data_IF_108446825389
#
_entry.id   IF_108446825389
#
_cell.length_a   1.000
_cell.length_b   1.000
_cell.length_c   1.000
_cell.angle_alpha   90.00
_cell.angle_beta   90.00
_cell.angle_gamma   90.00
#
_symmetry.space_group_name_H-M   'P 1'
#
loop_
_entity.id
_entity.type
_entity.pdbx_description
1 polymer ?
#
# COMPACT_ATOMS: atom_id res chain seq x y z
N UNK A 1 -5.17 -23.52 17.08
CA UNK A 1 -5.74 -22.53 15.91
C UNK A 1 -6.00 -21.78 15.69
N UNK A 2 -6.33 -20.99 16.86
CA UNK A 2 -6.34 -19.55 16.68
C UNK A 2 -5.40 -18.41 16.27
N UNK A 3 -3.96 -19.06 16.50
CA UNK A 3 -2.36 -18.53 16.56
C UNK A 3 -2.58 -19.22 15.10
N UNK A 4 -2.58 -19.89 14.16
CA UNK A 4 -2.46 -19.92 12.62
C UNK A 4 -3.03 -19.10 11.92
N UNK A 5 -4.27 -19.18 12.69
CA UNK A 5 -5.29 -18.42 11.34
C UNK A 5 -4.83 -16.63 11.42
N UNK A 6 -4.39 -16.44 12.46
CA UNK A 6 -3.51 -14.98 12.61
C UNK A 6 -2.82 -14.72 12.26
N UNK A 7 -1.44 -15.72 12.09
CA UNK A 7 -0.64 -15.83 11.44
C UNK A 7 -0.97 -15.53 10.21
N UNK A 8 -1.71 -16.37 9.41
CA UNK A 8 -1.92 -16.05 8.39
C UNK A 8 -2.63 -14.82 7.63
N UNK A 9 -3.66 -14.19 8.57
CA UNK A 9 -4.28 -13.20 7.57
C UNK A 9 -2.82 -11.25 8.12
N UNK A 10 -2.08 -11.96 8.99
CA UNK A 10 -1.27 -10.87 9.27
C UNK A 10 -0.21 -10.97 8.09
N UNK A 11 -0.04 -12.41 7.29
CA UNK A 11 0.65 -12.23 6.25
C UNK A 11 0.39 -11.39 4.93
N UNK A 12 -0.90 -12.06 5.06
CA UNK A 12 -2.00 -11.62 3.96
C UNK A 12 -1.52 -9.84 3.90
N UNK A 13 -1.77 -9.54 5.21
CA UNK A 13 -1.96 -8.25 4.98
C UNK A 13 -0.76 -7.45 4.61
N UNK A 14 0.58 -7.79 4.84
CA UNK A 14 1.72 -7.71 4.45
C UNK A 14 2.09 -7.84 3.39
N UNK A 15 1.51 -8.97 2.89
CA UNK A 15 1.73 -8.91 0.98
C UNK A 15 1.03 -7.85 0.42
N UNK A 16 -0.67 -7.72 1.02
CA UNK A 16 -0.82 -6.63 0.08
C UNK A 16 -0.46 -5.76 0.26
N UNK A 17 -0.08 -5.05 1.49
CA UNK A 17 0.38 -3.69 1.80
C UNK A 17 1.97 -3.45 1.05
N UNK A 18 2.54 -4.54 0.39
CA UNK A 18 4.10 -4.94 -0.16
C UNK A 18 3.44 -4.39 -2.01
N UNK A 19 2.88 -5.46 -1.96
CA UNK A 19 1.94 -5.29 -3.83
C UNK A 19 1.34 -3.85 -3.55
N UNK A 20 0.96 -3.39 -2.69
CA UNK A 20 0.68 -1.84 -2.97
C UNK A 20 1.39 -0.68 -3.45
N UNK A 21 2.55 -1.07 -2.24
CA UNK A 21 3.57 -0.22 -2.46
C UNK A 21 4.54 -0.75 -3.67
N UNK A 22 4.66 -1.90 -4.20
CA UNK A 22 5.27 -1.86 -5.87
C UNK A 22 4.52 -1.23 -6.78
N UNK A 23 3.12 -1.54 -6.84
CA UNK A 23 1.96 -1.03 -7.67
C UNK A 23 2.40 0.76 -7.94
N UNK A 24 2.45 1.46 -7.15
CA UNK A 24 2.88 2.96 -6.25
C UNK A 24 4.19 3.00 -6.64
N UNK A 25 5.28 2.42 -6.60
CA UNK A 25 6.37 2.78 -7.28
C UNK A 25 6.53 2.55 -8.55
N UNK A 26 5.91 1.62 -9.14
CA UNK A 26 5.89 1.62 -10.67
C UNK A 26 5.11 2.43 -11.46
N UNK A 27 3.99 2.83 -10.86
CA UNK A 27 2.99 4.19 -10.83
C UNK A 27 3.98 5.40 -11.36
N UNK A 28 5.16 5.38 -10.15
CA UNK A 28 5.50 6.65 -9.82
C UNK A 28 6.58 6.74 -11.01
N UNK A 29 7.53 5.46 -11.55
CA UNK A 29 8.67 5.08 -12.44
C UNK A 29 8.20 6.04 -13.62
N UNK A 30 6.66 5.39 -13.98
CA UNK A 30 6.28 5.73 -15.30
C UNK A 30 5.51 7.02 -15.17
N UNK A 31 5.93 8.36 -14.54
CA UNK A 31 5.43 9.17 -14.84
C UNK A 31 6.61 9.99 -15.62
N UNK A 32 6.48 9.79 -16.57
CA UNK A 32 6.66 10.88 -17.87
C UNK A 32 6.15 12.35 -17.65
N UNK A 33 6.84 12.83 -17.21
CA UNK A 33 6.39 14.63 -16.99
C UNK A 33 6.31 15.43 -18.40
N UNK A 34 6.62 14.82 -19.55
CA UNK A 34 6.14 15.61 -20.68
C UNK A 34 4.78 15.45 -21.10
N UNK A 35 4.63 14.39 -20.95
CA UNK A 35 3.05 13.89 -21.72
C UNK A 35 2.24 13.99 -20.25
N UNK A 36 1.79 15.42 -19.60
CA UNK A 36 0.76 15.10 -18.35
C UNK A 36 -0.53 14.45 -18.97
N UNK A 37 -0.92 14.51 -19.75
CA UNK A 37 -2.34 13.32 -19.30
C UNK A 37 -2.42 12.01 -19.62
N UNK A 38 -1.37 11.45 -20.47
CA UNK A 38 -1.01 10.05 -20.21
C UNK A 38 -0.62 9.60 -18.39
N UNK A 39 -0.08 10.51 -18.10
CA UNK A 39 0.41 10.32 -16.66
C UNK A 39 -0.32 10.28 -16.00
N UNK A 40 -2.00 11.43 -15.75
CA UNK A 40 -3.08 11.34 -14.82
C UNK A 40 -3.72 10.16 -15.10
N UNK A 41 -3.90 9.73 -16.45
CA UNK A 41 -4.74 8.63 -16.66
C UNK A 41 -4.14 6.83 -16.12
N UNK A 42 -2.39 7.00 -16.21
CA UNK A 42 -1.57 6.24 -15.42
C UNK A 42 -1.39 6.19 -13.79
N UNK A 43 -1.63 6.88 -13.19
CA UNK A 43 -2.32 7.58 -11.89
C UNK A 43 -3.44 6.81 -11.41
N UNK A 44 -4.43 6.98 -12.04
CA UNK A 44 -5.76 6.80 -11.73
C UNK A 44 -5.94 5.65 -12.11
N UNK A 45 -5.61 4.75 -13.23
CA UNK A 45 -6.02 3.15 -13.25
C UNK A 45 -5.08 2.84 -12.16
N UNK A 46 -4.17 3.22 -12.23
CA UNK A 46 -3.28 2.16 -10.85
C UNK A 46 -3.48 2.81 -9.56
N UNK A 47 -4.44 3.38 -9.36
CA UNK A 47 -5.04 3.78 -8.04
C UNK A 47 -6.38 2.98 -7.91
N UNK A 48 -7.14 3.14 -8.73
CA UNK A 48 -8.75 2.28 -8.57
C UNK A 48 -8.00 0.48 -8.64
N UNK A 49 -6.97 0.23 -9.50
CA UNK A 49 -6.74 -1.50 -9.23
C UNK A 49 -6.43 -1.51 -7.67
N UNK A 50 -5.33 -0.50 -7.04
CA UNK A 50 -4.67 -1.00 -5.17
C UNK A 50 -6.01 -1.14 -4.67
N UNK A 51 -6.99 -0.03 -5.21
CA UNK A 51 -8.14 0.19 -4.41
C UNK A 51 -9.03 -1.27 -4.55
N UNK A 52 -9.41 -1.84 -5.28
CA UNK A 52 -10.01 -3.00 -5.89
C UNK A 52 -9.19 -4.26 -4.95
N UNK A 53 -8.25 -4.40 -4.99
CA UNK A 53 -7.26 -5.35 -4.62
C UNK A 53 -7.31 -5.39 -3.07
N UNK A 54 -7.12 -3.98 -2.47
CA UNK A 54 -7.38 -4.32 -1.21
C UNK A 54 -8.44 -4.39 -0.54
N UNK A 55 -9.48 -3.72 -1.40
CA UNK A 55 -10.99 -4.25 -1.21
C UNK A 55 -11.69 -5.43 -1.64
N UNK A 56 -10.96 -6.53 -2.18
CA UNK A 56 -11.34 -7.87 -2.11
C UNK A 56 -10.71 -8.34 -0.89
N UNK A 57 -9.77 -8.04 -0.73
CA UNK A 57 -8.95 -8.81 0.59
C UNK A 57 -9.42 -8.66 2.00
N UNK A 58 -9.87 -7.19 2.15
CA UNK A 58 -11.09 -6.91 3.28
C UNK A 58 -12.90 -7.77 2.94
N UNK A 59 -12.73 -7.49 2.18
CA UNK A 59 -13.99 -8.26 1.57
C UNK A 59 -14.09 -9.72 2.22
N UNK A 60 -13.08 -10.71 1.85
CA UNK A 60 -12.82 -12.22 2.45
C UNK A 60 -12.29 -12.06 3.37
N UNK A 61 -11.82 -11.05 3.60
CA UNK A 61 -11.08 -11.04 6.01
C UNK A 61 -12.72 -10.76 6.72
N UNK A 62 -13.62 -9.70 6.10
CA UNK A 62 -14.45 -9.91 6.55
C UNK A 62 -15.49 -11.20 6.76
N UNK A 63 -15.63 -11.62 5.53
CA UNK A 63 -16.35 -13.10 5.52
C UNK A 63 -16.08 -14.01 6.40
N UNK A 64 -14.84 -14.21 7.07
CA UNK A 64 -14.35 -15.44 7.80
C UNK A 64 -13.99 -14.19 9.51
N UNK A 65 -14.09 -13.37 9.85
CA UNK A 65 -13.76 -12.67 10.88
C UNK A 65 -13.76 -11.40 11.21
N UNK A 66 -14.19 -10.92 11.83
CA UNK A 66 -14.06 -8.86 12.50
C UNK A 66 -12.80 -9.29 12.79
N UNK A 67 -11.64 -10.07 13.41
CA UNK A 67 -10.46 -10.53 13.85
C UNK A 67 -9.73 -10.44 13.08
N UNK A 68 -10.33 -11.11 11.67
CA UNK A 68 -8.97 -11.24 10.77
C UNK A 68 -8.55 -9.99 10.03
N UNK A 69 -10.24 -9.43 9.78
CA UNK A 69 -10.03 -8.01 9.20
C UNK A 69 -9.11 -7.00 10.15
N UNK A 70 -9.37 -6.80 11.35
CA UNK A 70 -8.80 -6.06 12.10
C UNK A 70 -7.06 -6.39 11.79
N UNK A 71 -6.50 -7.49 11.71
CA UNK A 71 -5.39 -7.97 11.60
C UNK A 71 -4.86 -7.93 10.19
N UNK A 72 -5.62 -7.47 9.20
CA UNK A 72 -5.28 -7.65 7.56
C UNK A 72 -5.25 -6.12 7.67
N UNK A 73 -5.93 -5.33 8.30
CA UNK A 73 -6.12 -3.81 8.49
C UNK A 73 -4.81 -2.86 8.78
N UNK A 74 -4.57 -3.76 10.53
CA UNK A 74 -3.23 -3.18 11.26
C UNK A 74 -1.86 -3.67 10.29
N UNK A 75 -2.19 -4.56 9.85
CA UNK A 75 -0.52 -5.45 9.14
C UNK A 75 -0.61 -4.46 7.89
N UNK A 76 -1.66 -4.14 7.22
CA UNK A 76 -1.59 -3.22 6.07
C UNK A 76 -1.35 -1.57 5.95
N UNK A 77 -2.14 -1.05 7.25
CA UNK A 77 -1.71 0.04 8.13
C UNK A 77 -0.52 0.43 8.08
N UNK A 78 0.39 -0.39 9.18
CA UNK A 78 1.76 -0.70 9.18
C UNK A 78 2.56 -0.29 8.30
N UNK A 79 2.44 -1.79 7.78
CA UNK A 79 3.78 -1.78 6.49
C UNK A 79 3.54 -0.54 5.37
N UNK A 80 2.11 0.07 5.14
CA UNK A 80 2.34 1.31 4.49
C UNK A 80 2.73 2.81 5.62
N UNK A 81 2.93 2.64 7.09
CA UNK A 81 3.12 4.00 7.12
C UNK A 81 4.88 3.81 7.49
N UNK A 82 5.56 2.11 7.83
CA UNK A 82 6.76 2.41 7.64
C UNK A 82 7.21 2.74 6.02
N UNK A 83 6.51 1.74 5.32
CA UNK A 83 7.44 2.83 3.19
C UNK A 83 6.93 4.35 3.83
N UNK A 84 5.95 5.16 4.11
CA UNK A 84 5.84 6.48 3.99
C UNK A 84 6.83 7.00 4.74
N UNK A 85 7.48 6.37 6.16
CA UNK A 85 8.46 6.94 6.43
C UNK A 85 9.52 6.54 5.95
N UNK A 86 10.12 5.57 5.32
CA UNK A 86 11.49 5.43 4.65
C UNK A 86 11.15 6.57 3.27
N UNK A 87 10.09 6.46 3.09
CA UNK A 87 9.96 7.44 1.80
C UNK A 87 10.33 8.87 2.02
N UNK A 88 9.56 9.48 3.25
CA UNK A 88 9.83 10.85 3.58
C UNK A 88 11.31 11.00 4.17
N UNK A 89 11.60 10.13 4.71
CA UNK A 89 13.07 9.89 5.30
C UNK A 89 14.24 9.94 3.93
N UNK A 90 14.35 9.22 3.23
CA UNK A 90 14.67 9.58 2.34
C UNK A 90 14.84 10.70 1.27
N UNK A 91 13.73 11.20 0.83
CA UNK A 91 13.38 12.51 0.46
C UNK A 91 13.50 13.82 1.41
N UNK A 92 13.76 13.76 2.59
CA UNK A 92 14.47 14.64 3.62
C UNK A 92 16.01 14.74 3.50
N UNK A 93 16.96 13.65 3.63
CA UNK A 93 17.58 12.87 3.34
C UNK A 93 18.41 13.83 1.35
N UNK A 94 17.32 13.57 1.14
CA UNK A 94 18.04 14.03 -0.43
C UNK A 94 17.95 15.64 -0.81
N UNK A 95 17.13 16.81 -0.23
CA UNK A 95 16.72 17.99 -0.02
C UNK A 95 16.41 18.52 1.34
N UNK A 96 17.86 18.84 1.87
CA UNK A 96 18.08 19.57 2.95
C UNK A 96 17.30 20.87 2.79
N UNK A 97 17.02 21.63 2.10
CA UNK A 97 15.36 22.66 2.22
C UNK A 97 14.53 22.53 2.36
N UNK A 98 14.23 21.51 3.06
CA UNK A 98 12.61 21.03 3.44
C UNK A 98 12.83 21.29 4.98
N UNK A 99 13.72 22.05 5.36
CA UNK A 99 14.03 22.45 7.15
C UNK A 99 13.53 23.82 7.44
N UNK A 100 12.63 24.05 7.37
CA UNK A 100 11.90 25.42 7.89
C UNK A 100 10.88 25.11 8.80
#
# INVERSE_FOLDING_TARGET
MIAFNFIFWTLIGAITGYLYFLSQQWSVNQLDTQKRHRSISLIMVGTILRWLLVGIVFSISVSHSYLALLSVFLSFMLVRLVFLLMWQGWLRFKNPFIRH
#
